data_IF_984076240333
#
_entry.id   IF_984076240333
#
_cell.length_a   1.000
_cell.length_b   1.000
_cell.length_c   1.000
_cell.angle_alpha   90.00
_cell.angle_beta   90.00
_cell.angle_gamma   90.00
#
_symmetry.space_group_name_H-M   'P 1'
#
loop_
_entity.id
_entity.type
_entity.pdbx_description
1 polymer ?
#
# COMPACT_ATOMS: atom_id res chain seq x y z
N UNK A 1 -7.27 5.72 -27.36
CA UNK A 1 -6.90 7.23 -26.25
C UNK A 1 -5.73 6.49 -25.34
N UNK A 2 -4.57 8.23 -25.39
CA UNK A 2 -3.95 7.31 -24.07
C UNK A 2 -4.42 7.08 -22.59
N UNK A 3 -4.05 5.59 -22.08
CA UNK A 3 -4.60 5.37 -20.81
C UNK A 3 -4.41 6.52 -19.70
N UNK A 4 -5.21 7.19 -18.98
CA UNK A 4 -4.94 7.70 -18.18
C UNK A 4 -3.84 7.76 -16.86
N UNK A 5 -2.65 8.24 -16.25
CA UNK A 5 -1.73 7.79 -15.65
C UNK A 5 -1.77 7.66 -14.07
N UNK A 6 -1.84 7.21 -13.56
CA UNK A 6 -1.97 7.12 -11.82
C UNK A 6 -1.79 8.60 -11.37
N UNK A 7 -2.25 9.06 -10.37
CA UNK A 7 -2.20 10.20 -9.82
C UNK A 7 -1.98 10.31 -8.32
N UNK A 8 -1.13 11.49 -7.78
CA UNK A 8 -1.07 11.17 -6.56
C UNK A 8 -2.13 12.76 -5.82
N UNK A 9 -3.03 12.31 -4.68
CA UNK A 9 -3.84 14.25 -4.62
C UNK A 9 -3.22 14.02 -3.23
N UNK A 10 -3.16 15.48 -2.75
CA UNK A 10 -2.61 15.32 -1.78
C UNK A 10 -0.83 15.33 -1.56
N UNK A 11 -0.36 15.09 -2.29
CA UNK A 11 1.61 15.09 -2.72
C UNK A 11 2.10 13.83 -1.92
N UNK A 12 3.30 13.83 -1.91
CA UNK A 12 4.22 13.28 -1.15
C UNK A 12 5.44 13.33 -1.38
N UNK A 13 6.20 12.81 -0.17
CA UNK A 13 7.82 13.11 0.22
C UNK A 13 8.04 11.71 -0.60
N UNK A 14 7.30 10.82 -0.70
CA UNK A 14 8.09 9.02 -0.67
C UNK A 14 7.61 8.76 -1.94
N UNK A 15 6.66 8.92 -2.72
CA UNK A 15 6.36 8.09 -3.89
C UNK A 15 6.78 8.99 -5.01
N UNK A 16 7.50 8.54 -5.80
CA UNK A 16 7.61 9.15 -7.23
C UNK A 16 6.67 8.16 -8.22
N UNK A 17 7.00 9.13 -9.26
CA UNK A 17 6.03 8.21 -10.49
C UNK A 17 6.44 6.81 -10.79
N UNK A 18 8.24 6.13 -10.74
CA UNK A 18 8.46 5.10 -10.85
C UNK A 18 7.58 4.46 -9.20
N UNK A 19 7.86 4.51 -8.20
CA UNK A 19 7.37 4.11 -7.20
C UNK A 19 5.73 3.65 -7.39
N UNK A 20 4.95 5.21 -8.02
CA UNK A 20 3.64 4.95 -8.21
C UNK A 20 3.00 3.62 -9.36
N UNK A 21 3.94 4.03 -10.24
CA UNK A 21 4.30 2.70 -11.61
C UNK A 21 4.01 1.21 -10.81
N UNK A 22 5.26 1.10 -9.99
CA UNK A 22 5.49 -0.16 -9.39
C UNK A 22 3.84 -0.85 -8.53
N UNK A 23 3.67 0.39 -7.85
CA UNK A 23 2.47 0.02 -7.16
C UNK A 23 1.34 -0.07 -7.88
N UNK A 24 0.74 0.60 -9.00
CA UNK A 24 -0.37 0.38 -9.86
C UNK A 24 -0.10 -0.96 -10.61
N UNK A 25 0.60 -1.26 -11.46
CA UNK A 25 1.19 -2.63 -11.27
C UNK A 25 1.02 -3.76 -10.71
N UNK A 26 1.26 -3.88 -9.66
CA UNK A 26 1.08 -4.72 -8.52
C UNK A 26 -0.13 -4.95 -8.26
N UNK A 27 -0.87 -3.78 -8.11
CA UNK A 27 -2.06 -3.86 -7.86
C UNK A 27 -3.02 -4.31 -9.14
N UNK A 28 -2.72 -4.09 -10.48
CA UNK A 28 -3.13 -4.92 -11.45
C UNK A 28 -5.06 -4.30 -11.92
N UNK A 29 -5.18 -3.05 -11.39
CA UNK A 29 -6.64 -2.31 -11.80
C UNK A 29 -6.60 -1.80 -12.64
N UNK A 30 -5.27 -0.97 -13.12
CA UNK A 30 -5.00 0.10 -13.98
C UNK A 30 -5.18 1.07 -13.91
N UNK A 31 -5.19 2.27 -13.74
CA UNK A 31 -5.06 3.66 -13.51
C UNK A 31 -6.00 4.14 -12.23
N UNK A 32 -4.14 3.95 -10.64
CA UNK A 32 -5.10 4.33 -9.59
C UNK A 32 -5.01 5.95 -9.33
N UNK A 33 -5.88 6.44 -8.57
CA UNK A 33 -5.44 7.72 -7.72
C UNK A 33 -5.23 7.34 -6.29
N UNK A 34 -4.30 7.66 -5.93
CA UNK A 34 -3.90 8.00 -4.54
C UNK A 34 -4.08 8.91 -3.52
N UNK A 35 -5.07 8.64 -2.86
CA UNK A 35 -5.10 9.95 -2.23
C UNK A 35 -4.40 10.04 -0.53
N UNK A 36 -3.18 10.93 -0.19
CA UNK A 36 -2.80 11.44 1.40
C UNK A 36 -3.95 11.37 2.29
N UNK A 37 -3.73 10.63 3.12
CA UNK A 37 -4.94 10.64 3.94
C UNK A 37 -4.11 10.49 5.42
N UNK A 38 -2.69 10.24 5.46
CA UNK A 38 -1.93 10.42 6.65
C UNK A 38 -0.54 10.67 5.91
N UNK A 39 -0.06 11.93 6.89
CA UNK A 39 1.66 12.02 6.36
C UNK A 39 1.88 12.45 8.03
N UNK A 40 3.09 11.61 8.58
CA UNK A 40 3.89 11.60 9.63
C UNK A 40 4.26 12.81 9.89
N UNK A 41 3.87 13.61 11.06
CA UNK A 41 4.28 14.91 11.76
C UNK A 41 5.72 14.41 12.76
N UNK A 42 6.10 14.96 12.96
CA UNK A 42 7.07 15.45 14.49
C UNK A 42 6.62 15.08 15.38
N UNK A 43 6.52 13.54 16.18
CA UNK A 43 5.43 13.45 17.51
C UNK A 43 4.21 12.83 17.20
N UNK A 44 3.53 12.81 15.81
CA UNK A 44 2.76 11.71 15.41
C UNK A 44 2.55 10.48 15.99
N UNK A 45 1.93 10.03 16.81
CA UNK A 45 1.86 8.72 17.71
C UNK A 45 0.99 7.48 16.68
N UNK A 46 0.48 6.24 16.91
CA UNK A 46 -0.07 5.36 17.14
C UNK A 46 -2.04 6.13 16.48
N UNK A 47 -2.26 6.87 17.74
CA UNK A 47 -3.36 7.67 18.11
C UNK A 47 -3.72 8.14 16.65
N UNK A 48 -2.87 9.04 16.13
CA UNK A 48 -2.79 9.91 15.09
C UNK A 48 -3.12 9.24 13.48
N UNK A 49 -2.64 8.18 14.07
CA UNK A 49 -2.36 6.93 12.40
C UNK A 49 -4.08 6.65 12.69
N UNK A 50 -4.47 5.99 13.48
CA UNK A 50 -5.76 5.16 13.48
C UNK A 50 -6.67 6.81 13.56
N UNK A 51 -7.00 8.09 14.14
CA UNK A 51 -7.58 8.58 13.60
C UNK A 51 -7.90 9.16 12.47
N UNK A 52 -6.76 9.15 11.29
CA UNK A 52 -6.27 9.39 9.69
C UNK A 52 -6.75 8.04 9.32
N UNK A 53 -6.83 6.77 9.71
CA UNK A 53 -6.73 6.05 8.47
C UNK A 53 -7.37 4.85 8.71
N UNK A 54 -8.41 4.72 10.42
CA UNK A 54 -9.74 3.89 10.35
C UNK A 54 -10.74 4.37 9.53
N UNK A 55 -11.11 3.03 9.07
CA UNK A 55 -12.46 3.26 8.42
C UNK A 55 -12.33 3.33 6.53
N UNK A 56 -10.89 3.60 6.45
CA UNK A 56 -10.85 4.45 5.05
C UNK A 56 -10.70 3.42 3.77
N UNK A 57 -11.49 2.36 3.92
CA UNK A 57 -11.22 1.46 2.99
C UNK A 57 -9.49 0.86 2.94
N UNK A 58 -9.33 0.28 1.64
CA UNK A 58 -8.09 -0.59 1.39
C UNK A 58 -7.35 1.03 1.06
N UNK A 59 -5.92 0.79 1.48
CA UNK A 59 -4.95 1.49 1.83
C UNK A 59 -3.39 1.23 1.31
N UNK A 60 -2.49 2.16 1.10
CA UNK A 60 -1.25 1.79 0.80
C UNK A 60 -0.94 2.56 2.00
N UNK A 61 0.28 1.75 2.96
CA UNK A 61 1.48 2.24 3.69
C UNK A 61 2.29 2.48 3.62
N UNK A 62 3.06 3.43 2.87
CA UNK A 62 4.35 3.55 2.50
C UNK A 62 5.51 4.14 3.86
N UNK A 63 6.70 3.75 3.75
CA UNK A 63 7.41 4.39 4.85
C UNK A 63 8.78 4.37 4.42
N UNK A 64 9.85 5.36 4.77
CA UNK A 64 11.10 5.19 4.64
C UNK A 64 11.62 4.11 5.69
N UNK A 65 12.37 2.92 5.93
CA UNK A 65 12.77 2.19 6.81
C UNK A 65 14.17 2.29 7.03
N UNK A 66 15.09 2.59 7.65
CA UNK A 66 16.17 2.33 7.85
C UNK A 66 16.48 0.92 9.19
N UNK A 67 17.92 0.37 8.91
CA UNK A 67 18.43 -0.42 9.59
C UNK A 67 19.57 0.18 10.48
N UNK A 68 20.26 -0.36 11.68
CA UNK A 68 21.51 0.10 12.77
C UNK A 68 22.75 -0.39 11.60
N UNK A 69 22.80 -1.32 10.57
CA UNK A 69 23.65 -1.39 9.37
C UNK A 69 23.98 0.10 8.76
N UNK A 70 22.81 0.96 8.53
CA UNK A 70 22.78 1.90 7.56
C UNK A 70 22.27 1.38 6.09
N UNK A 71 21.52 0.63 5.94
CA UNK A 71 20.89 0.40 4.84
C UNK A 71 19.37 1.15 4.63
N UNK A 72 19.40 1.74 3.85
CA UNK A 72 17.71 2.36 3.99
C UNK A 72 17.19 1.86 2.49
N UNK A 73 15.70 1.87 2.73
CA UNK A 73 14.74 1.50 1.80
C UNK A 73 12.99 2.43 2.14
N UNK A 74 12.80 2.38 0.79
CA UNK A 74 10.92 2.83 1.56
C UNK A 74 10.25 1.65 0.83
N UNK A 75 9.81 1.39 2.03
CA UNK A 75 8.70 -0.08 2.47
C UNK A 75 7.39 0.14 2.26
N UNK A 76 6.91 -1.15 2.70
CA UNK A 76 4.94 -0.81 3.22
C UNK A 76 4.76 -1.92 2.92
N UNK A 77 2.85 -1.68 3.08
CA UNK A 77 2.40 -3.01 2.09
C UNK A 77 0.73 -2.33 2.47
N UNK A 78 0.34 -3.29 1.50
CA UNK A 78 -1.27 -2.72 1.02
C UNK A 78 -2.56 -3.75 1.83
N UNK A 79 -3.16 -3.12 2.38
CA UNK A 79 -4.10 -3.43 3.44
C UNK A 79 -4.98 -3.43 2.43
N UNK A 80 -5.75 -4.58 2.19
CA UNK A 80 -6.94 -4.75 1.36
C UNK A 80 -8.46 -4.17 2.11
N UNK A 81 -8.41 -4.06 3.40
CA UNK A 81 -9.39 -4.07 4.08
C UNK A 81 -9.18 -2.75 4.68
N UNK A 82 -10.29 -2.07 5.58
CA UNK A 82 -10.32 -1.00 6.55
C UNK A 82 -9.06 -1.29 7.87
N UNK A 83 -8.57 -0.17 7.88
CA UNK A 83 -8.33 0.02 9.38
C UNK A 83 -9.33 -0.01 10.30
N UNK A 84 -9.35 -0.35 11.47
CA UNK A 84 -10.72 0.06 12.57
C UNK A 84 -9.76 -0.27 14.42
N UNK A 85 -8.74 -0.38 14.56
CA UNK A 85 -8.29 0.56 15.95
C UNK A 85 -8.71 -1.04 16.12
N UNK A 86 -9.08 -2.45 16.11
CA UNK A 86 -9.64 -3.51 17.22
C UNK A 86 -8.79 -4.67 16.59
N UNK A 87 -8.31 -5.27 17.93
CA UNK A 87 -7.39 -6.08 17.74
C UNK A 87 -7.84 -7.38 17.79
N UNK A 88 -7.90 -8.05 15.76
CA UNK A 88 -8.32 -9.06 15.77
C UNK A 88 -7.78 -9.82 14.59
N UNK A 89 -8.14 -10.63 14.50
CA UNK A 89 -7.67 -11.58 13.20
C UNK A 89 -9.09 -11.49 11.88
N UNK A 90 -8.49 -11.17 11.05
CA UNK A 90 -9.13 -11.39 9.41
C UNK A 90 -8.19 -11.97 8.13
N UNK A 91 -9.86 -13.01 8.23
CA UNK A 91 -9.41 -14.72 7.89
C UNK A 91 -9.10 -14.79 6.47
N UNK A 92 -8.95 -13.41 5.74
CA UNK A 92 -8.56 -13.69 4.39
C UNK A 92 -8.64 -12.20 3.94
N UNK A 93 -7.27 -11.97 3.33
CA UNK A 93 -6.52 -10.86 2.72
C UNK A 93 -5.79 -11.06 1.02
N UNK A 94 -6.35 -11.89 0.63
CA UNK A 94 -5.88 -13.03 -0.06
C UNK A 94 -5.25 -11.92 -1.48
N UNK A 95 -5.53 -10.33 -1.35
CA UNK A 95 -4.59 -9.53 -2.67
C UNK A 95 -3.48 -8.12 -1.51
N UNK A 96 -3.24 -8.52 -0.31
CA UNK A 96 -2.35 -7.94 0.66
C UNK A 96 -1.21 -8.46 0.22
N UNK A 97 -0.01 -7.24 0.27
CA UNK A 97 0.99 -7.74 0.05
C UNK A 97 2.34 -6.34 0.59
N UNK A 98 3.46 -7.21 1.03
CA UNK A 98 4.60 -6.15 1.24
C UNK A 98 5.21 -5.71 0.34
N UNK A 99 5.96 -4.92 0.12
CA UNK A 99 6.76 -3.93 -0.94
C UNK A 99 8.00 -3.55 -0.29
N UNK A 100 8.87 -3.83 -1.14
CA UNK A 100 10.21 -2.69 -1.21
C UNK A 100 10.20 -1.91 -2.43
N UNK A 101 10.10 -0.65 -2.61
CA UNK A 101 9.83 0.16 -3.77
C UNK A 101 10.96 0.25 -4.25
N UNK A 102 12.50 0.70 -3.32
CA UNK A 102 13.66 0.78 -3.65
C UNK A 102 14.51 -0.08 -4.68
N UNK A 103 14.10 -1.33 -4.24
CA UNK A 103 14.94 -2.66 -5.00
C UNK A 103 13.41 -3.32 -5.72
N UNK A 104 12.42 -3.13 -6.18
CA UNK A 104 11.26 -3.35 -6.74
C UNK A 104 11.00 -5.08 -5.99
N UNK A 105 10.51 -4.93 -5.10
CA UNK A 105 10.54 -6.57 -4.69
C UNK A 105 8.98 -6.50 -4.04
N UNK A 106 8.44 -7.47 -4.29
CA UNK A 106 6.44 -8.14 -3.90
C UNK A 106 6.84 -9.06 -3.11
N UNK A 107 5.93 -9.21 -1.71
CA UNK A 107 6.01 -9.99 -0.74
C UNK A 107 4.70 -10.41 -0.90
N UNK A 108 3.82 -11.67 -1.54
CA UNK A 108 2.99 -11.67 -1.31
C UNK A 108 2.44 -13.24 -0.16
N UNK A 109 1.23 -12.65 0.08
CA UNK A 109 0.67 -13.71 1.14
C UNK A 109 1.01 -15.31 1.22
N UNK A 110 1.39 -15.51 1.90
CA UNK A 110 1.88 -17.29 1.65
C UNK A 110 1.14 -18.48 3.07
N UNK A 111 1.21 -17.13 4.05
CA UNK A 111 0.67 -17.86 5.00
C UNK A 111 -0.79 -17.21 5.54
N UNK A 112 -1.42 -18.00 6.70
CA UNK A 112 -2.40 -16.96 6.96
C UNK A 112 -2.00 -15.74 7.88
N UNK A 113 -2.86 -14.80 7.56
CA UNK A 113 -3.20 -13.69 8.39
C UNK A 113 -2.27 -12.42 8.83
N UNK A 114 -2.42 -11.03 8.88
CA UNK A 114 -3.21 -10.10 8.58
C UNK A 114 -2.68 -8.85 9.16
N UNK A 115 -2.68 -7.90 8.69
CA UNK A 115 -2.41 -6.73 9.10
C UNK A 115 -3.49 -6.51 10.76
N UNK A 116 -2.04 -5.94 11.74
CA UNK A 116 -2.43 -5.99 13.05
C UNK A 116 -3.03 -4.50 12.98
N UNK A 117 -4.53 -4.77 13.29
CA UNK A 117 -5.42 -2.93 13.47
C UNK A 117 -5.38 -2.81 15.30
N UNK A 118 -4.40 -3.16 16.10
CA UNK A 118 -4.43 -2.72 17.66
C UNK A 118 -3.58 -1.17 17.64
N UNK A 119 -4.48 -0.35 18.29
CA UNK A 119 -4.68 0.99 18.37
C UNK A 119 -3.57 1.88 18.75
N UNK A 120 -2.93 0.43 19.71
CA UNK A 120 -1.56 1.29 20.28
C UNK A 120 -0.41 0.86 19.41
N UNK A 121 -0.73 0.46 18.04
CA UNK A 121 0.20 0.26 17.15
C UNK A 121 0.21 0.71 15.90
N UNK A 122 1.80 1.12 15.53
CA UNK A 122 0.97 1.67 14.09
C UNK A 122 0.88 0.41 13.07
N UNK A 123 1.17 0.97 11.95
CA UNK A 123 0.65 -0.12 10.58
C UNK A 123 1.43 -1.29 11.12
N UNK A 124 1.41 -2.19 11.17
CA UNK A 124 1.60 -3.79 11.31
C UNK A 124 0.83 -4.75 10.68
N UNK A 125 1.99 -5.34 9.49
CA UNK A 125 1.83 -6.68 8.56
C UNK A 125 2.05 -8.17 9.25
N UNK A 126 1.40 -8.82 8.72
CA UNK A 126 1.62 -10.23 8.79
C UNK A 126 1.31 -11.24 9.86
N UNK A 127 1.36 -12.13 10.19
CA UNK A 127 1.29 -13.27 11.45
C UNK A 127 2.58 -13.28 12.41
N UNK A 128 2.83 -13.02 13.74
CA UNK A 128 4.31 -12.86 14.53
C UNK A 128 5.02 -11.38 13.56
N UNK A 129 4.25 -10.43 12.61
CA UNK A 129 4.85 -8.94 12.30
C UNK A 129 5.94 -9.22 11.56
N UNK A 130 5.50 -9.72 10.36
CA UNK A 130 6.86 -9.49 8.95
C UNK A 130 7.11 -7.83 9.08
N UNK A 131 6.37 -7.46 9.23
CA UNK A 131 6.69 -5.59 9.96
C UNK A 131 5.61 -5.00 11.02
N UNK A 132 6.16 -4.38 11.62
CA UNK A 132 6.02 -4.24 12.98
C UNK A 132 6.01 -2.55 13.09
N UNK A 133 5.34 -1.41 13.34
CA UNK A 133 5.47 -0.25 13.84
C UNK A 133 4.79 0.05 15.11
N UNK A 134 5.63 0.83 16.14
CA UNK A 134 5.56 1.08 17.76
C UNK A 134 4.58 2.11 17.86
N UNK A 135 3.75 2.47 19.10
CA UNK A 135 3.35 3.39 19.05
C UNK A 135 3.84 4.58 18.87
N UNK A 136 4.90 4.78 18.73
CA UNK A 136 5.72 6.37 18.35
C UNK A 136 5.77 6.44 17.38
N UNK A 137 4.89 5.51 16.67
CA UNK A 137 5.80 5.23 14.98
C UNK A 137 6.91 5.80 14.56
N UNK A 138 8.10 5.30 15.76
CA UNK A 138 9.44 5.52 15.01
C UNK A 138 10.75 4.95 15.54
N UNK A 139 10.08 3.25 15.41
CA UNK A 139 10.46 1.87 15.65
C UNK A 139 9.74 1.09 15.48
N UNK A 140 10.58 -0.10 15.31
CA UNK A 140 10.00 -1.54 14.92
C UNK A 140 10.67 -2.76 15.01
N UNK A 141 10.57 -2.95 13.95
CA UNK A 141 11.36 -4.16 13.10
C UNK A 141 10.92 -5.25 12.04
N UNK A 142 11.59 -5.67 11.20
CA UNK A 142 10.59 -6.54 10.00
C UNK A 142 11.72 -7.87 10.15
N UNK A 143 10.45 -8.79 9.83
CA UNK A 143 11.19 -10.36 9.96
C UNK A 143 9.91 -11.40 9.22
N UNK A 144 9.98 -11.35 7.90
CA UNK A 144 9.51 -11.73 6.82
C UNK A 144 9.18 -13.36 7.57
N UNK A 145 8.11 -13.62 7.30
CA UNK A 145 7.12 -15.05 7.96
C UNK A 145 6.13 -15.05 7.15
N UNK A 146 5.32 -14.40 6.61
CA UNK A 146 3.65 -14.80 6.04
C UNK A 146 3.33 -14.20 5.15
N UNK A 147 4.27 -13.48 4.45
CA UNK A 147 4.27 -12.94 2.92
C UNK A 147 5.73 -13.57 2.18
N UNK A 148 6.53 -14.78 3.00
CA UNK A 148 7.51 -15.56 2.37
C UNK A 148 6.90 -17.14 2.38
N UNK A 149 7.91 -17.50 1.29
CA UNK A 149 7.71 -19.41 1.40
C UNK A 149 8.89 -19.51 1.65
N UNK A 150 10.17 -18.56 1.25
CA UNK A 150 11.55 -18.96 0.85
C UNK A 150 12.64 -17.99 2.03
N UNK A 151 12.26 -16.96 2.07
CA UNK A 151 12.80 -15.67 3.50
C UNK A 151 12.50 -15.81 4.48
N UNK A 152 11.86 -17.02 5.44
CA UNK A 152 11.42 -16.40 6.73
C UNK A 152 12.52 -16.06 7.76
N UNK A 153 12.07 -15.07 8.42
CA UNK A 153 13.37 -14.46 9.21
C UNK A 153 14.25 -13.32 8.71
N UNK A 154 13.94 -13.16 7.35
CA UNK A 154 14.79 -11.99 6.55
C UNK A 154 14.17 -11.04 7.09
N UNK A 155 14.62 -9.74 6.81
CA UNK A 155 13.94 -8.23 6.89
C UNK A 155 13.66 -7.78 5.56
N UNK A 156 12.84 -7.29 5.26
CA UNK A 156 12.44 -6.80 3.75
C UNK A 156 12.88 -5.43 3.29
N UNK A 157 13.91 -5.04 4.28
CA UNK A 157 14.81 -3.81 3.88
C UNK A 157 15.82 -4.14 2.94
N UNK A 158 16.80 -5.24 3.34
CA UNK A 158 17.82 -5.54 3.04
C UNK A 158 17.92 -7.15 2.45
N UNK A 159 17.42 -7.92 2.81
CA UNK A 159 17.17 -9.28 2.88
C UNK A 159 18.19 -10.41 4.13
N UNK A 160 18.60 -9.55 4.76
CA UNK A 160 19.62 -9.90 5.69
C UNK A 160 18.80 -11.06 6.87
N UNK A 161 19.32 -11.84 7.28
CA UNK A 161 18.73 -12.66 8.52
C UNK A 161 18.26 -11.51 9.80
N UNK A 162 17.18 -11.96 10.73
CA UNK A 162 16.91 -10.87 11.47
C UNK A 162 17.72 -11.45 12.91
N UNK A 163 18.05 -10.41 13.25
CA UNK A 163 19.34 -10.90 14.61
C UNK A 163 18.94 -10.29 15.90
N UNK A 164 17.47 -9.05 15.82
CA UNK A 164 17.60 -8.22 17.15
C UNK A 164 17.48 -6.78 16.52
N UNK A 165 17.81 -6.59 14.97
CA UNK A 165 18.10 -4.80 14.54
C UNK A 165 16.44 -4.29 14.84
N UNK A 166 17.13 -3.22 15.47
CA UNK A 166 15.66 -2.78 15.46
C UNK A 166 15.52 -1.87 14.29
N UNK A 167 14.10 -1.99 13.35
CA UNK A 167 14.10 -0.57 12.13
C UNK A 167 13.63 0.92 13.14
N UNK A 168 14.21 1.79 12.48
CA UNK A 168 13.64 3.12 12.71
C UNK A 168 12.90 3.62 11.41
N UNK A 169 11.88 4.31 11.52
CA UNK A 169 10.56 4.79 10.59
C UNK A 169 10.74 6.50 10.41
N UNK A 170 11.37 6.34 9.53
CA UNK A 170 11.83 7.86 9.28
C UNK A 170 10.17 8.59 8.47
N UNK A 171 10.13 9.02 7.06
CA UNK A 171 9.02 9.42 6.99
C UNK A 171 8.07 8.35 6.51
N UNK A 172 6.44 8.99 6.90
CA UNK A 172 5.56 7.78 6.36
C UNK A 172 4.00 8.41 6.07
N UNK A 173 3.96 7.91 5.21
CA UNK A 173 2.54 8.36 4.67
C UNK A 173 1.35 6.64 4.11
N UNK A 174 0.13 7.34 4.19
CA UNK A 174 -1.22 6.42 3.89
C UNK A 174 -1.86 6.99 3.01
N UNK A 175 -2.43 6.58 1.87
CA UNK A 175 -2.97 6.27 0.69
C UNK A 175 -4.20 5.19 0.78
N UNK A 176 -5.35 6.25 0.54
CA UNK A 176 -6.27 5.43 -0.24
C UNK A 176 -6.51 5.18 -1.40
N UNK A 177 -6.95 4.21 -2.25
CA UNK A 177 -7.05 3.70 -3.28
C UNK A 177 -8.60 3.65 -3.85
N UNK A 178 -8.78 4.83 -4.70
CA UNK A 178 -9.61 4.74 -5.97
C UNK A 178 -8.86 4.25 -7.35
N UNK A 179 -10.32 4.12 -8.34
CA UNK A 179 -10.13 4.17 -9.59
C UNK A 179 -10.28 5.51 -10.30
N UNK A 180 -9.20 5.85 -11.28
CA UNK A 180 -9.04 6.94 -11.90
C UNK A 180 -10.72 6.94 -12.56
N UNK A 181 -11.55 8.05 -12.60
CA UNK A 181 -13.21 8.05 -13.38
C UNK A 181 -12.18 8.47 -14.47
N UNK A 182 -12.81 6.91 -15.97
CA UNK A 182 -13.00 6.87 -17.33
C UNK A 182 -13.67 8.86 -17.89
N UNK A 183 -12.87 9.40 -18.26
CA UNK A 183 -13.84 10.77 -18.55
C UNK A 183 -14.95 10.15 -19.53
N UNK A 184 -16.29 10.90 -19.36
CA UNK A 184 -17.17 10.91 -20.18
C UNK A 184 -17.70 10.50 -21.44
N UNK A 185 -16.79 10.65 -22.42
CA UNK A 185 -16.63 10.60 -23.39
C UNK A 185 -16.38 9.35 -24.25
N UNK A 186 -15.93 8.57 -23.59
CA UNK A 186 -15.66 6.78 -23.59
C UNK A 186 -17.00 5.99 -23.94
N UNK A 187 -18.34 7.30 -23.21
CA UNK A 187 -19.32 6.24 -23.74
C UNK A 187 -19.99 6.64 -25.37
N UNK A 188 -19.53 8.43 -25.51
CA UNK A 188 -20.32 8.90 -26.64
C UNK A 188 -19.98 7.91 -28.02
N UNK A 189 -18.43 7.43 -27.97
CA UNK A 189 -17.79 7.16 -29.05
C UNK A 189 -18.89 5.69 -29.12
N UNK A 190 -19.31 4.56 -28.23
CA UNK A 190 -19.48 3.58 -28.28
C UNK A 190 -21.64 3.91 -29.11
N UNK A 191 -21.95 5.03 -28.63
CA UNK A 191 -23.35 5.57 -29.34
C UNK A 191 -23.28 6.06 -30.77
N UNK A 192 -22.27 6.73 -31.42
CA UNK A 192 -22.01 7.29 -32.74
C UNK A 192 -21.99 6.10 -33.34
N UNK A 193 -21.12 4.87 -33.21
CA UNK A 193 -21.03 3.69 -34.29
C UNK A 193 -22.38 3.05 -34.27
N UNK A 194 -23.12 3.21 -33.34
CA UNK A 194 -24.73 2.46 -33.37
C UNK A 194 -25.50 3.27 -34.17
N UNK A 195 -25.50 4.35 -34.26
CA UNK A 195 -26.55 5.13 -34.69
C UNK A 195 -26.31 5.39 -36.51
N UNK A 196 -24.65 5.47 -36.80
CA UNK A 196 -24.46 4.91 -38.19
C UNK A 196 -24.83 3.99 -39.09
N UNK A 197 -24.97 2.74 -38.12
CA UNK A 197 -25.35 1.44 -38.44
C UNK A 197 -27.18 1.12 -39.18
N UNK A 198 -27.72 2.34 -38.37
CA UNK A 198 -29.30 2.56 -38.33
C UNK A 198 -29.54 3.37 -39.79
N UNK A 199 -28.85 4.76 -40.80
CA UNK A 199 -29.06 4.43 -41.92
C UNK A 199 -28.75 4.09 -42.96
N UNK A 200 -29.25 2.61 -43.16
CA UNK A 200 -29.03 2.09 -44.49
C UNK A 200 -30.61 1.89 -45.01
N UNK A 201 -31.29 3.19 -45.38
CA UNK A 201 -32.24 3.08 -46.14
C UNK A 201 -33.05 1.52 -46.87
N UNK A 202 -34.59 1.41 -46.14
CA UNK A 202 -35.56 1.16 -46.63
C UNK A 202 -35.76 2.44 -47.95
N UNK A 203 -35.96 2.37 -49.74
CA UNK A 203 -36.41 3.16 -50.59
C UNK A 203 -35.70 2.36 -51.89
#
# INVERSE_FOLDING_TARGET
MPAQAAIIVGGSSLLTETYLSQLENQLGEGPIALTNIFTKSPGATSVDFHNAVDNKGRTFVVMQAAEDNGNIAVIGGYNPESWNSVAHTNPTQQSSFLFNLSNSQFFLQFGAYITLNQSSYGPSFGSGYDIFVDSSLNTGYSYLATYTNTSSGNSIIDGSHYNGVNVTYGAMEVFTISQVPVPGAAWLFGSAILGLLGLKRRG
#
